data_IF_649551026092
#
_entry.id   IF_649551026092
#
_cell.length_a   1.000
_cell.length_b   1.000
_cell.length_c   1.000
_cell.angle_alpha   90.00
_cell.angle_beta   90.00
_cell.angle_gamma   90.00
#
_symmetry.space_group_name_H-M   'P 1'
#
loop_
_entity.id
_entity.type
_entity.pdbx_description
1 polymer ?
#
# COMPACT_ATOMS: atom_id res chain seq x y z
N UNK A 1 -6.30 -12.10 -32.46
CA UNK A 1 -4.52 -10.97 -32.35
C UNK A 1 -3.86 -10.58 -30.86
N UNK A 2 -3.71 -11.71 -30.63
CA UNK A 2 -2.84 -11.57 -29.16
C UNK A 2 -1.57 -11.05 -28.94
N UNK A 3 -1.64 -9.97 -28.84
CA UNK A 3 -0.68 -9.13 -27.79
C UNK A 3 0.54 -10.01 -27.18
N UNK A 4 1.13 -10.73 -27.06
CA UNK A 4 2.20 -11.17 -26.17
C UNK A 4 2.79 -9.72 -26.03
N UNK A 5 3.34 -9.10 -25.07
CA UNK A 5 3.74 -8.09 -24.76
C UNK A 5 5.47 -9.29 -23.93
N UNK A 6 6.34 -9.78 -24.72
CA UNK A 6 7.25 -9.88 -24.51
C UNK A 6 8.41 -8.74 -23.86
N UNK A 7 8.01 -9.36 -22.35
CA UNK A 7 8.99 -8.78 -21.01
C UNK A 7 10.16 -9.29 -21.41
N UNK A 8 11.14 -8.80 -21.87
CA UNK A 8 12.85 -9.09 -22.25
C UNK A 8 12.88 -9.12 -20.68
N UNK A 9 12.84 -10.47 -20.28
CA UNK A 9 13.67 -10.46 -18.79
C UNK A 9 14.97 -10.49 -18.86
N UNK A 10 15.55 -9.48 -18.00
CA UNK A 10 16.82 -8.79 -17.71
C UNK A 10 17.44 -9.83 -16.45
N UNK A 11 17.83 -10.94 -16.47
CA UNK A 11 17.93 -11.58 -15.43
C UNK A 11 18.50 -11.39 -14.17
N UNK A 12 18.79 -10.07 -13.44
CA UNK A 12 18.53 -9.48 -12.17
C UNK A 12 17.29 -9.09 -11.59
N UNK A 13 15.95 -8.35 -12.55
CA UNK A 13 14.85 -7.69 -11.90
C UNK A 13 14.63 -8.41 -10.78
N UNK A 14 14.23 -8.22 -9.79
CA UNK A 14 13.76 -9.08 -8.35
C UNK A 14 12.13 -8.97 -8.46
N UNK A 15 11.69 -10.28 -9.11
CA UNK A 15 10.53 -10.64 -8.99
C UNK A 15 9.23 -10.14 -7.93
N UNK A 16 10.46 -9.95 -6.99
CA UNK A 16 9.02 -8.97 -5.86
C UNK A 16 8.64 -7.61 -6.12
N UNK A 17 9.39 -6.90 -7.05
CA UNK A 17 9.42 -5.42 -7.22
C UNK A 17 8.43 -5.51 -8.57
N UNK A 18 8.53 -6.61 -9.24
CA UNK A 18 7.03 -6.71 -10.33
C UNK A 18 6.19 -6.74 -9.69
N UNK A 19 5.96 -8.08 -8.99
CA UNK A 19 4.72 -7.84 -8.07
C UNK A 19 4.44 -6.92 -7.47
N UNK A 20 5.16 -6.10 -6.75
CA UNK A 20 4.61 -4.74 -6.13
C UNK A 20 4.12 -3.88 -7.00
N UNK A 21 4.57 -3.72 -8.13
CA UNK A 21 4.26 -2.56 -9.49
C UNK A 21 3.28 -3.47 -10.58
N UNK A 22 2.92 -4.49 -9.96
CA UNK A 22 1.33 -5.15 -10.60
C UNK A 22 0.44 -4.79 -9.24
N UNK A 23 0.78 -4.91 -8.17
CA UNK A 23 -0.46 -5.01 -7.24
C UNK A 23 -0.85 -2.98 -6.92
N UNK A 24 0.73 -2.33 -6.96
CA UNK A 24 0.18 -0.80 -7.15
C UNK A 24 -0.54 -0.10 -8.38
N UNK A 25 -1.02 -0.98 -9.74
CA UNK A 25 -1.45 -0.28 -10.79
C UNK A 25 -3.22 -1.10 -10.20
N UNK A 26 -3.22 -1.76 -9.31
CA UNK A 26 -5.28 -2.26 -9.30
C UNK A 26 -5.29 -1.26 -8.23
N UNK A 27 -5.02 -0.02 -7.84
CA UNK A 27 -5.69 0.38 -7.32
C UNK A 27 -6.77 1.49 -7.53
N UNK A 28 -8.15 1.59 -6.41
CA UNK A 28 -9.24 1.80 -7.33
C UNK A 28 -10.11 2.63 -6.52
N UNK A 29 -10.46 3.99 -6.99
CA UNK A 29 -11.54 4.48 -6.22
C UNK A 29 -12.82 3.69 -5.84
N UNK A 30 -12.89 2.54 -6.14
CA UNK A 30 -14.22 2.11 -6.02
C UNK A 30 -13.98 0.20 -5.90
N UNK A 31 -13.20 0.16 -4.23
CA UNK A 31 -12.91 -1.35 -4.04
C UNK A 31 -14.58 -1.70 -4.33
N UNK A 32 -14.24 -3.27 -4.39
CA UNK A 32 -15.81 -4.24 -4.72
C UNK A 32 -15.46 -4.99 -3.49
N UNK A 33 -16.47 -5.66 -2.57
CA UNK A 33 -16.94 -6.64 -1.74
C UNK A 33 -16.17 -7.91 -2.15
N UNK A 34 -16.73 -8.40 -3.74
CA UNK A 34 -16.44 -9.09 -3.62
C UNK A 34 -14.70 -10.04 -4.33
N UNK A 35 -14.16 -8.55 -4.52
CA UNK A 35 -12.76 -9.14 -5.10
C UNK A 35 -11.60 -7.82 -4.19
N UNK A 36 -11.90 -7.48 -3.26
CA UNK A 36 -11.23 -7.08 -1.89
C UNK A 36 -12.13 -5.50 -1.11
N UNK A 37 -12.58 -7.15 -0.10
CA UNK A 37 -13.50 -6.58 1.30
C UNK A 37 -12.61 -5.82 2.07
N UNK A 38 -11.21 -6.12 2.39
CA UNK A 38 -10.39 -5.02 3.08
C UNK A 38 -10.48 -3.78 3.07
N UNK A 39 -10.38 -3.52 0.97
CA UNK A 39 -10.43 -2.16 0.52
C UNK A 39 -11.50 -1.63 0.96
N UNK A 40 -12.89 -1.91 0.93
CA UNK A 40 -14.25 -1.47 1.39
C UNK A 40 -14.71 -1.32 2.82
N UNK A 41 -13.73 -2.15 3.48
CA UNK A 41 -13.57 -2.22 4.99
C UNK A 41 -12.66 -0.62 5.30
N UNK A 42 -11.68 -0.50 4.86
CA UNK A 42 -10.40 0.52 5.06
C UNK A 42 -10.68 1.52 4.28
N UNK A 43 -11.92 1.64 3.34
CA UNK A 43 -12.14 2.89 2.66
C UNK A 43 -13.42 3.67 3.39
N UNK A 44 -14.58 2.73 3.67
CA UNK A 44 -15.44 3.36 4.99
C UNK A 44 -14.92 3.62 6.42
N UNK A 45 -13.64 2.85 6.73
CA UNK A 45 -13.08 3.23 8.42
C UNK A 45 -12.75 5.06 8.19
N UNK A 46 -11.69 4.86 6.90
CA UNK A 46 -10.72 6.16 6.72
C UNK A 46 -11.76 7.10 6.28
N UNK A 47 -12.69 7.18 5.56
CA UNK A 47 -13.88 8.39 5.41
C UNK A 47 -14.38 8.90 6.81
N UNK A 48 -14.38 8.14 7.77
CA UNK A 48 -15.10 8.27 9.01
C UNK A 48 -14.35 9.14 10.15
N UNK A 49 -13.47 8.98 10.22
CA UNK A 49 -11.69 9.01 10.70
C UNK A 49 -11.32 10.40 10.23
N UNK A 50 -10.87 10.24 9.19
CA UNK A 50 -10.11 11.64 8.32
C UNK A 50 -11.14 13.06 7.97
N UNK A 51 -11.09 13.72 8.90
CA UNK A 51 -11.53 15.13 8.82
C UNK A 51 -10.16 15.86 7.98
N UNK A 52 -11.12 16.53 7.16
CA UNK A 52 -9.59 17.82 6.44
C UNK A 52 -9.25 17.52 5.00
N UNK A 53 -9.50 15.98 4.97
CA UNK A 53 -8.73 15.45 3.77
C UNK A 53 -9.79 14.83 2.83
N UNK A 54 -10.05 15.29 1.45
CA UNK A 54 -11.29 14.99 0.43
C UNK A 54 -10.88 13.35 0.13
N UNK A 55 -11.65 12.40 1.30
CA UNK A 55 -11.60 10.79 1.06
C UNK A 55 -11.96 10.12 -0.04
N UNK A 56 -12.44 11.16 -0.73
CA UNK A 56 -12.86 10.06 -2.26
C UNK A 56 -12.37 10.32 -3.14
N UNK A 57 -11.29 11.20 -3.23
CA UNK A 57 -10.07 10.91 -4.01
C UNK A 57 -8.85 10.09 -3.85
N UNK A 58 -9.11 9.10 -2.75
CA UNK A 58 -8.20 8.20 -2.26
C UNK A 58 -8.56 7.08 -3.06
N UNK A 59 -7.59 6.25 -3.62
CA UNK A 59 -7.80 4.33 -4.46
C UNK A 59 -6.86 3.84 -3.15
N UNK A 60 -7.56 2.42 -3.55
CA UNK A 60 -7.05 1.88 -2.32
C UNK A 60 -6.73 0.40 -3.71
N UNK A 61 -6.02 -0.68 -2.52
CA UNK A 61 -5.74 -2.13 -3.27
C UNK A 61 -5.26 -2.73 -1.76
N UNK A 62 -6.02 -4.21 -1.75
CA UNK A 62 -5.30 -4.44 -0.29
C UNK A 62 -4.99 -6.39 -1.01
N UNK A 63 -4.28 -6.89 -0.46
CA UNK A 63 -3.88 -8.41 -0.92
C UNK A 63 -4.11 -8.91 0.67
N UNK A 64 -4.60 -9.99 0.95
CA UNK A 64 -4.19 -11.00 1.98
C UNK A 64 -3.63 -11.94 1.97
N UNK A 65 -1.81 -12.28 2.36
CA UNK A 65 -2.22 -13.43 2.11
C UNK A 65 -1.49 -14.25 3.57
N UNK A 66 -2.08 -15.31 4.32
CA UNK A 66 -1.64 -16.12 5.19
C UNK A 66 -2.16 -15.38 6.90
N UNK A 67 -0.82 -14.63 6.98
CA UNK A 67 -0.66 -13.67 8.37
C UNK A 67 -0.41 -12.56 8.09
N UNK A 68 -0.65 -12.43 6.72
CA UNK A 68 0.35 -10.66 6.16
C UNK A 68 -0.92 -10.12 5.48
N UNK A 69 -1.11 -8.50 5.49
CA UNK A 69 -1.82 -7.48 4.86
C UNK A 69 -0.89 -7.06 4.21
N UNK A 70 -1.11 -6.56 2.87
CA UNK A 70 -0.93 -5.66 2.05
C UNK A 70 -1.90 -4.65 2.15
N UNK A 71 -1.56 -3.19 2.24
CA UNK A 71 -2.70 -2.04 1.82
C UNK A 71 -1.91 -0.94 0.99
N UNK A 72 -2.39 -0.81 0.02
CA UNK A 72 -1.93 0.26 -1.05
C UNK A 72 -2.63 1.34 -1.31
N UNK A 73 -2.32 2.73 -0.40
CA UNK A 73 -3.06 3.43 -0.49
C UNK A 73 -2.93 4.75 -1.91
N UNK A 74 -3.35 4.93 -2.81
CA UNK A 74 -3.15 6.24 -3.73
C UNK A 74 -3.68 7.68 -3.19
N UNK A 75 -2.88 8.87 -3.42
CA UNK A 75 -3.49 9.77 -3.28
C UNK A 75 -3.38 10.63 -4.42
N UNK A 76 -4.30 11.14 -5.25
CA UNK A 76 -4.11 11.82 -6.77
C UNK A 76 -4.01 13.19 -6.54
N UNK A 77 -4.01 13.53 -5.31
CA UNK A 77 -4.28 15.21 -5.58
C UNK A 77 -3.42 15.86 -4.02
N UNK A 78 -2.15 15.30 -3.89
CA UNK A 78 -1.20 15.75 -2.81
C UNK A 78 -0.53 16.87 -2.35
N UNK A 79 -0.96 17.99 -3.71
CA UNK A 79 -0.60 19.29 -3.55
C UNK A 79 -1.64 20.24 -2.64
N UNK A 80 -2.72 19.22 -2.00
CA UNK A 80 -3.26 20.03 -0.88
C UNK A 80 -3.45 19.45 0.34
N UNK A 81 -2.38 18.31 0.36
CA UNK A 81 -2.61 17.83 1.67
C UNK A 81 -0.83 18.02 2.25
N UNK A 82 -1.09 18.10 3.66
CA UNK A 82 0.07 18.75 4.02
C UNK A 82 1.06 17.27 4.57
N UNK A 83 1.98 17.57 4.65
CA UNK A 83 2.95 16.23 5.40
C UNK A 83 2.72 15.55 6.74
N UNK A 84 1.95 16.58 7.41
CA UNK A 84 1.22 16.06 8.84
C UNK A 84 -0.08 14.93 8.20
N UNK A 85 -0.76 15.23 7.67
CA UNK A 85 -2.06 14.61 7.15
C UNK A 85 -1.97 13.66 6.58
N UNK A 86 -0.62 13.07 5.41
CA UNK A 86 -0.03 12.61 5.09
C UNK A 86 0.09 10.97 5.98
N UNK A 87 0.74 11.13 7.00
CA UNK A 87 1.09 10.60 8.24
C UNK A 87 -0.26 10.04 8.96
N UNK A 88 -1.59 10.84 8.92
CA UNK A 88 -2.09 10.84 9.88
C UNK A 88 -3.06 10.07 8.73
N UNK A 89 -3.00 9.60 6.90
CA UNK A 89 -4.27 8.83 6.76
C UNK A 89 -3.08 7.39 6.78
N UNK A 90 -1.98 7.30 6.90
CA UNK A 90 -1.24 6.18 7.21
C UNK A 90 -1.64 5.63 8.67
N UNK A 91 -1.71 5.98 9.30
CA UNK A 91 -2.11 5.62 10.83
C UNK A 91 -3.21 5.48 10.80
N UNK A 92 -4.46 6.36 10.31
CA UNK A 92 -6.08 5.60 9.96
C UNK A 92 -5.84 4.49 9.96
N UNK A 93 -5.61 4.37 8.30
CA UNK A 93 -5.24 2.80 7.66
C UNK A 93 -5.24 1.96 8.43
N UNK A 94 -4.02 1.85 9.35
CA UNK A 94 -2.90 1.07 10.55
C UNK A 94 -4.27 1.15 11.82
N UNK A 95 -4.85 1.67 12.51
CA UNK A 95 -5.63 1.86 13.12
C UNK A 95 -7.47 0.99 12.94
N UNK A 96 -7.40 1.40 11.37
CA UNK A 96 -9.00 0.63 11.24
C UNK A 96 -8.23 -0.92 10.92
N UNK A 97 -7.53 -1.37 10.67
CA UNK A 97 -7.14 -2.64 10.82
C UNK A 97 -6.62 -2.88 11.87
N UNK A 98 -5.91 -2.60 13.36
CA UNK A 98 -5.59 -3.24 14.19
C UNK A 98 -6.52 -2.68 15.76
N UNK A 99 -7.82 -2.30 15.26
CA UNK A 99 -8.86 -2.02 15.68
C UNK A 99 -10.15 -3.49 15.61
N UNK A 100 -9.56 -3.99 14.63
CA UNK A 100 -10.54 -5.08 13.92
C UNK A 100 -10.64 -6.10 14.25
N UNK A 101 -11.31 -6.37 15.13
CA UNK A 101 -11.62 -8.27 15.52
C UNK A 101 -10.69 -9.20 14.34
N UNK A 102 -10.71 -9.06 13.32
CA UNK A 102 -10.61 -10.04 12.25
C UNK A 102 -9.09 -9.84 12.20
N UNK A 103 -8.70 -8.65 11.94
CA UNK A 103 -7.31 -7.91 11.38
C UNK A 103 -6.19 -7.70 12.33
N UNK A 104 -6.69 -7.64 13.35
CA UNK A 104 -5.69 -7.24 14.80
C UNK A 104 -4.48 -7.47 14.68
N UNK A 105 -4.16 -9.41 14.63
CA UNK A 105 -3.26 -10.12 14.60
C UNK A 105 -2.25 -10.14 13.37
N UNK A 106 -2.86 -9.57 12.28
CA UNK A 106 -2.03 -9.57 10.63
C UNK A 106 -1.15 -8.78 11.15
N UNK A 107 0.22 -9.20 10.25
CA UNK A 107 1.09 -8.39 10.47
C UNK A 107 1.08 -7.08 8.67
N UNK A 108 0.96 -5.97 9.20
CA UNK A 108 0.36 -4.88 8.18
C UNK A 108 1.45 -4.10 7.27
N UNK A 109 1.44 -4.40 5.95
CA UNK A 109 2.39 -3.80 5.42
C UNK A 109 1.32 -2.69 4.80
N UNK A 110 2.11 -1.20 4.82
CA UNK A 110 1.13 -0.25 4.12
C UNK A 110 2.14 0.76 3.00
N UNK A 111 1.47 0.83 1.73
CA UNK A 111 2.49 2.03 0.93
C UNK A 111 1.32 3.17 0.40
N UNK A 112 1.95 4.29 1.14
CA UNK A 112 1.42 5.31 -0.12
C UNK A 112 1.66 5.94 -0.58
N UNK A 113 0.96 5.69 -1.83
CA UNK A 113 1.45 6.55 -3.40
C UNK A 113 0.76 7.83 -3.41
N UNK A 114 1.88 8.97 -4.27
CA UNK A 114 1.51 10.00 -4.99
C UNK A 114 1.21 9.34 -6.19
N UNK A 115 1.14 11.09 -6.92
CA UNK A 115 0.98 10.08 -8.60
C UNK A 115 2.53 9.83 -9.07
N UNK A 116 3.71 9.81 -8.93
CA UNK A 116 5.00 9.36 -9.25
C UNK A 116 6.14 8.80 -8.14
N UNK A 117 5.47 8.83 -7.07
CA UNK A 117 6.33 7.72 -6.01
C UNK A 117 5.46 7.13 -4.89
N UNK A 118 6.44 6.74 -3.98
CA UNK A 118 5.74 6.07 -3.08
C UNK A 118 6.05 6.84 -1.52
N UNK A 119 5.13 7.89 -0.98
CA UNK A 119 5.68 8.82 -0.35
C UNK A 119 5.75 8.28 1.32
N UNK A 120 4.96 7.02 1.85
CA UNK A 120 5.06 6.44 2.73
C UNK A 120 5.29 4.96 3.26
N UNK A 121 5.99 4.50 3.95
CA UNK A 121 6.03 2.79 3.89
C UNK A 121 5.63 2.68 5.10
N UNK A 122 4.75 2.03 5.17
CA UNK A 122 4.88 1.12 6.87
C UNK A 122 4.86 -0.53 6.41
N UNK A 123 5.58 -0.90 7.87
CA UNK A 123 5.56 -2.56 7.52
C UNK A 123 5.89 -2.59 8.89
N UNK A 124 5.72 -4.26 9.48
CA UNK A 124 5.84 -4.97 10.36
C UNK A 124 7.34 -4.26 11.19
N UNK A 125 7.92 -4.12 10.61
CA UNK A 125 9.39 -4.06 11.65
C UNK A 125 10.30 -2.60 11.10
N UNK A 126 10.04 -1.83 10.11
CA UNK A 126 10.47 -0.55 9.64
C UNK A 126 9.20 0.03 8.96
N UNK A 127 9.67 1.61 9.23
CA UNK A 127 8.58 2.48 8.72
C UNK A 127 9.81 3.72 7.96
N UNK A 128 8.84 4.12 6.66
CA UNK A 128 9.79 5.25 6.44
C UNK A 128 8.60 6.24 6.03
N UNK A 129 8.45 7.25 6.61
CA UNK A 129 7.68 8.18 7.00
C UNK A 129 8.05 9.77 6.28
N UNK A 130 8.92 9.72 5.73
CA UNK A 130 9.41 11.23 5.16
C UNK A 130 8.93 12.20 4.38
N UNK A 131 8.16 10.89 3.68
CA UNK A 131 7.28 11.64 2.76
C UNK A 131 7.12 12.42 1.94
N UNK A 132 8.51 12.13 1.28
CA UNK A 132 8.50 12.72 -0.11
C UNK A 132 8.88 11.51 -1.03
N UNK A 133 10.06 10.72 -0.76
CA UNK A 133 10.15 9.27 -1.04
C UNK A 133 10.43 8.24 -0.35
N UNK A 134 9.99 7.81 0.02
CA UNK A 134 10.15 6.47 1.12
C UNK A 134 10.44 5.14 -0.13
N UNK A 135 10.98 4.60 0.84
CA UNK A 135 12.31 3.05 1.05
C UNK A 135 10.73 1.99 0.33
N UNK A 136 10.52 2.01 -1.14
CA UNK A 136 9.44 1.31 -1.10
C UNK A 136 10.07 -0.30 -1.48
N UNK A 137 11.87 -0.42 -1.16
CA UNK A 137 11.86 -2.17 -0.90
C UNK A 137 11.48 -2.92 0.69
N UNK A 138 11.30 -1.92 1.46
CA UNK A 138 10.71 -2.49 2.77
C UNK A 138 9.58 -3.18 2.70
N UNK A 139 8.86 -3.34 1.26
CA UNK A 139 7.46 -3.81 0.88
C UNK A 139 7.89 -5.01 0.38
N UNK A 140 8.85 -5.12 -0.53
CA UNK A 140 9.79 -6.25 -0.59
C UNK A 140 9.47 -7.68 -0.22
N UNK A 141 9.35 -7.43 1.35
CA UNK A 141 9.61 -8.55 2.16
C UNK A 141 8.03 -9.27 2.29
N UNK A 142 7.29 -8.53 1.80
CA UNK A 142 5.81 -9.12 1.62
C UNK A 142 5.54 -10.22 0.62
N UNK A 143 6.28 -10.12 -0.55
CA UNK A 143 6.68 -11.33 -1.46
C UNK A 143 7.41 -11.71 -1.24
N UNK A 144 8.09 -12.11 -0.13
CA UNK A 144 9.15 -13.18 0.53
C UNK A 144 10.16 -12.91 0.56
N UNK A 145 11.23 -13.93 1.19
CA UNK A 145 12.18 -13.57 1.88
C UNK A 145 13.32 -13.17 0.73
N UNK A 146 13.98 -11.97 0.82
CA UNK A 146 15.40 -11.65 -0.17
C UNK A 146 16.46 -13.13 -0.44
N UNK A 147 16.68 -13.21 -1.62
CA UNK A 147 17.82 -13.74 -1.64
C UNK A 147 18.89 -13.63 -1.28
N UNK A 148 18.79 -11.91 -1.09
CA UNK A 148 20.38 -11.13 -0.68
C UNK A 148 19.67 -10.67 1.39
N UNK A 149 20.31 -10.61 1.75
CA UNK A 149 19.60 -9.73 3.29
C UNK A 149 20.21 -8.75 3.40
N UNK A 150 19.41 -7.89 3.69
CA UNK A 150 19.34 -6.58 4.30
C UNK A 150 21.23 -6.39 4.98
N UNK A 151 21.86 -5.51 4.47
CA UNK A 151 23.11 -4.69 4.99
C UNK A 151 22.63 -4.06 6.01
N UNK A 152 22.82 -4.52 7.22
CA UNK A 152 22.87 -3.67 8.62
C UNK A 152 23.44 -2.09 8.72
#
# INVERSE_FOLDING_TARGET
MVFFLLFSCKGNDDIRRIRLKVDQKKVTSNPNEESDIISCFIKESVSKSLKGINTDKLKYYTVERNDTILVIAKVSDMMGIQKSSRKKMLFAINDCLISSERYYMKKIYIDVEGNFSTLLVKTPMRYDLDGRFADEDLLLSFYGKSKIPFKK
#
